data_IF_412041175834
#
_entry.id   IF_412041175834
#
_cell.length_a   1.000
_cell.length_b   1.000
_cell.length_c   1.000
_cell.angle_alpha   90.00
_cell.angle_beta   90.00
_cell.angle_gamma   90.00
#
_symmetry.space_group_name_H-M   'P 1'
#
loop_
_entity.id
_entity.type
_entity.pdbx_description
1 polymer ?
#
# COMPACT_ATOMS: atom_id res chain seq x y z
N UNK A 1 -17.74 13.13 -20.82
CA UNK A 1 -16.66 11.79 -20.93
C UNK A 1 -16.11 11.70 -19.42
N UNK A 2 -16.58 10.87 -18.35
CA UNK A 2 -16.10 10.64 -17.18
C UNK A 2 -14.91 9.92 -17.11
N UNK A 3 -13.65 11.57 -16.72
CA UNK A 3 -12.49 11.13 -17.06
C UNK A 3 -12.35 9.88 -15.85
N UNK A 4 -11.28 8.99 -16.82
CA UNK A 4 -10.28 7.76 -15.70
C UNK A 4 -9.93 8.37 -14.47
N UNK A 5 -10.66 8.35 -13.64
CA UNK A 5 -10.21 8.54 -12.52
C UNK A 5 -9.46 7.42 -11.13
N UNK A 6 -8.59 8.15 -10.57
CA UNK A 6 -7.77 6.84 -9.77
C UNK A 6 -8.00 7.11 -8.65
N UNK A 7 -7.88 6.44 -7.46
CA UNK A 7 -8.15 6.69 -5.87
C UNK A 7 -7.38 5.91 -5.74
N UNK A 8 -6.82 6.42 -4.10
CA UNK A 8 -5.86 5.12 -3.84
C UNK A 8 -6.33 5.11 -1.92
N UNK A 9 -6.59 4.44 -1.85
CA UNK A 9 -6.56 4.21 0.15
C UNK A 9 -6.09 3.09 0.91
N UNK A 10 -5.82 3.50 1.99
CA UNK A 10 -5.22 2.74 2.96
C UNK A 10 -5.70 3.06 4.23
N UNK A 11 -6.19 1.30 4.72
CA UNK A 11 -6.51 1.32 6.21
C UNK A 11 -5.08 0.88 7.28
N UNK A 12 -5.15 2.20 8.39
CA UNK A 12 -4.50 2.16 9.31
C UNK A 12 -5.34 2.07 10.47
N UNK A 13 -6.96 1.46 10.90
CA UNK A 13 -7.53 2.20 11.55
C UNK A 13 -7.29 1.21 12.63
N UNK A 14 -6.96 -0.31 12.80
CA UNK A 14 -6.42 -1.00 13.61
C UNK A 14 -5.42 -0.60 14.43
N UNK A 15 -4.25 0.57 13.61
CA UNK A 15 -3.46 1.02 13.96
C UNK A 15 -3.56 2.31 14.73
N UNK A 16 -5.25 2.84 14.76
CA UNK A 16 -5.61 3.88 15.27
C UNK A 16 -5.36 5.10 14.58
N UNK A 17 -5.42 5.27 13.38
CA UNK A 17 -5.02 5.46 12.15
C UNK A 17 -6.10 6.09 11.45
N UNK A 18 -7.42 7.41 11.61
CA UNK A 18 -8.56 6.85 10.77
C UNK A 18 -8.43 8.36 10.18
N UNK A 19 -8.96 8.08 9.19
CA UNK A 19 -8.76 9.01 7.54
C UNK A 19 -9.93 10.11 7.37
N UNK A 20 -11.02 9.57 7.47
CA UNK A 20 -11.79 10.54 7.54
C UNK A 20 -12.89 9.82 5.90
N UNK A 21 -12.16 9.31 5.13
CA UNK A 21 -12.89 8.69 4.24
C UNK A 21 -14.25 8.70 4.26
N UNK A 22 -15.40 9.04 3.55
CA UNK A 22 -17.05 9.07 3.38
C UNK A 22 -17.63 7.80 2.87
N UNK A 23 -15.95 7.20 1.63
CA UNK A 23 -16.41 6.26 0.68
C UNK A 23 -17.38 4.91 1.60
N UNK A 24 -17.88 4.46 0.80
CA UNK A 24 -18.79 3.05 1.91
C UNK A 24 -18.00 1.95 1.93
N UNK A 25 -17.29 1.72 0.94
CA UNK A 25 -16.16 0.80 0.84
C UNK A 25 -14.93 0.90 1.64
N UNK A 26 -14.50 2.15 1.77
CA UNK A 26 -13.46 2.51 2.55
C UNK A 26 -13.25 3.60 3.34
N UNK A 27 -14.97 3.48 4.34
CA UNK A 27 -15.15 4.47 5.50
C UNK A 27 -14.35 4.41 6.34
N UNK A 28 -13.48 5.85 6.69
CA UNK A 28 -12.41 6.13 7.43
C UNK A 28 -11.24 5.64 7.46
N UNK A 29 -10.88 5.55 5.65
CA UNK A 29 -9.96 5.16 5.73
C UNK A 29 -8.62 6.35 5.59
N UNK A 30 -7.55 6.31 5.04
CA UNK A 30 -6.93 7.54 4.64
C UNK A 30 -6.84 7.12 3.26
N UNK A 31 -7.18 9.10 2.70
CA UNK A 31 -6.78 9.17 1.06
C UNK A 31 -5.54 9.61 0.83
N UNK A 32 -5.19 8.86 -0.33
CA UNK A 32 -4.00 9.23 -0.55
C UNK A 32 -3.68 9.93 -1.95
N UNK A 33 -2.64 11.23 -1.72
CA UNK A 33 -2.51 11.99 -2.69
C UNK A 33 -1.61 11.22 -3.95
N UNK A 34 -0.43 10.21 -3.45
CA UNK A 34 0.58 9.88 -4.44
C UNK A 34 0.92 8.26 -3.59
N UNK A 35 1.51 7.30 -4.04
CA UNK A 35 2.10 6.25 -3.08
C UNK A 35 3.60 5.85 -4.17
N UNK A 36 4.49 5.16 -3.52
CA UNK A 36 5.51 4.29 -3.99
C UNK A 36 5.42 3.06 -3.23
N UNK A 37 5.78 1.95 -4.16
CA UNK A 37 6.19 0.77 -3.59
C UNK A 37 7.42 -0.24 -4.28
N UNK A 38 8.46 -0.57 -3.33
CA UNK A 38 9.82 -1.13 -3.91
C UNK A 38 9.91 -2.22 -3.20
N UNK A 39 11.03 -2.66 -3.68
CA UNK A 39 11.37 -3.91 -2.93
C UNK A 39 12.98 -3.86 -3.53
N UNK A 40 13.77 -4.19 -2.92
CA UNK A 40 15.29 -4.27 -2.91
C UNK A 40 15.73 -5.70 -2.59
N UNK A 41 16.45 -6.30 -3.61
CA UNK A 41 17.00 -7.38 -3.53
C UNK A 41 18.65 -7.16 -3.41
N UNK A 42 19.49 -7.66 -2.34
CA UNK A 42 20.69 -7.66 -2.22
C UNK A 42 21.33 -8.93 -3.36
N UNK A 43 21.69 -8.94 -4.60
CA UNK A 43 21.96 -10.34 -5.05
C UNK A 43 23.25 -10.21 -5.28
N UNK A 44 24.76 -11.33 -4.82
CA UNK A 44 26.45 -11.03 -5.55
C UNK A 44 25.83 -12.06 -6.78
N UNK A 45 26.17 -11.45 -7.79
CA UNK A 45 26.32 -12.42 -8.82
C UNK A 45 27.69 -13.64 -8.91
N UNK A 46 28.66 -13.08 -8.02
CA UNK A 46 29.74 -13.90 -8.58
C UNK A 46 30.23 -15.04 -7.09
N UNK A 47 29.06 -15.46 -6.72
CA UNK A 47 28.54 -16.72 -5.50
C UNK A 47 28.64 -17.78 -6.84
N UNK A 48 30.08 -17.91 -6.70
CA UNK A 48 30.35 -19.57 -7.51
C UNK A 48 29.67 -20.72 -6.49
N UNK A 49 28.57 -21.39 -7.11
CA UNK A 49 27.76 -22.78 -6.51
C UNK A 49 26.15 -22.63 -7.04
N UNK A 50 25.62 -21.38 -7.51
CA UNK A 50 24.02 -21.94 -8.42
C UNK A 50 22.99 -21.50 -7.30
N UNK A 51 23.25 -20.91 -6.02
CA UNK A 51 22.43 -20.41 -4.92
C UNK A 51 22.86 -19.25 -4.42
N UNK A 52 22.22 -17.77 -4.82
CA UNK A 52 22.64 -16.53 -3.97
C UNK A 52 22.20 -16.95 -2.44
N UNK A 53 23.21 -16.53 -1.55
CA UNK A 53 23.23 -16.71 -0.35
C UNK A 53 22.10 -15.95 0.35
N UNK A 54 21.54 -16.42 1.63
CA UNK A 54 20.45 -16.30 1.99
C UNK A 54 20.36 -14.60 1.89
N UNK A 55 20.08 -13.85 0.71
CA UNK A 55 19.75 -12.01 -0.10
C UNK A 55 18.18 -12.20 0.96
N UNK A 56 18.09 -11.28 1.74
CA UNK A 56 16.44 -10.85 2.29
C UNK A 56 16.49 -9.75 1.42
N UNK A 57 14.84 -9.91 0.31
CA UNK A 57 14.78 -8.57 -0.17
C UNK A 57 13.87 -7.68 1.12
N UNK A 58 14.15 -6.46 1.10
CA UNK A 58 13.39 -4.94 1.72
C UNK A 58 12.43 -4.41 1.08
N UNK A 59 11.51 -4.08 1.84
CA UNK A 59 10.16 -3.91 0.94
C UNK A 59 9.82 -2.35 1.87
N UNK A 60 9.72 -1.17 0.95
CA UNK A 60 9.14 -0.32 1.51
C UNK A 60 7.90 0.07 0.47
N UNK A 61 6.91 0.68 1.06
CA UNK A 61 5.97 1.38 0.83
C UNK A 61 5.90 2.80 1.61
N UNK A 62 5.81 3.85 0.25
CA UNK A 62 6.04 5.12 0.72
C UNK A 62 4.79 5.63 0.13
N UNK A 63 4.09 6.98 1.10
CA UNK A 63 2.78 7.01 0.72
C UNK A 63 2.72 8.78 1.03
N UNK A 64 1.27 9.50 0.48
CA UNK A 64 1.65 10.96 1.02
C UNK A 64 0.35 11.63 1.18
N UNK A 65 -0.03 11.98 2.06
CA UNK A 65 -1.38 12.46 2.45
C UNK A 65 -1.50 14.09 2.77
N UNK A 66 -2.90 14.49 2.64
CA UNK A 66 -3.13 16.01 3.28
C UNK A 66 -3.08 15.73 4.97
N UNK A 67 -2.25 16.33 5.83
CA UNK A 67 -1.93 16.48 7.00
C UNK A 67 -3.24 15.93 7.88
N UNK A 68 -3.46 14.67 8.87
CA UNK A 68 -4.17 14.22 9.49
C UNK A 68 -4.43 14.38 11.11
N UNK A 69 -3.39 14.94 11.46
CA UNK A 69 -3.01 15.14 13.11
C UNK A 69 -2.07 14.07 13.17
N UNK A 70 -1.89 13.91 14.95
CA UNK A 70 -1.08 14.27 15.37
C UNK A 70 -0.26 12.10 15.33
N UNK A 71 -1.44 11.41 14.84
CA UNK A 71 -1.44 10.46 15.18
C UNK A 71 -0.41 9.55 14.07
N UNK A 72 -0.21 9.47 13.26
CA UNK A 72 1.47 8.98 12.43
C UNK A 72 2.46 9.19 13.18
N UNK A 73 2.50 10.63 13.91
CA UNK A 73 3.47 11.20 14.66
C UNK A 73 3.67 10.12 15.58
N UNK A 74 2.63 9.83 15.98
CA UNK A 74 3.08 8.27 17.62
C UNK A 74 3.35 7.58 16.83
N UNK A 75 3.20 6.93 15.84
CA UNK A 75 3.52 5.81 15.26
C UNK A 75 4.76 5.78 14.90
N UNK A 76 5.58 6.81 14.60
CA UNK A 76 6.87 6.95 13.99
C UNK A 76 7.66 7.14 14.84
N UNK A 77 7.16 7.82 15.97
CA UNK A 77 8.07 8.17 17.36
C UNK A 77 8.26 6.66 18.21
N UNK A 78 7.26 6.41 18.35
CA UNK A 78 6.95 4.75 19.27
C UNK A 78 8.01 3.77 18.63
N UNK A 79 7.68 3.66 17.04
CA UNK A 79 8.51 2.55 15.94
C UNK A 79 8.25 1.07 16.17
N UNK A 80 6.63 1.43 16.97
CA UNK A 80 6.05 0.18 17.30
C UNK A 80 5.12 -0.67 16.14
N UNK A 81 5.31 -1.92 15.92
CA UNK A 81 4.96 -2.93 15.34
C UNK A 81 3.52 -2.59 15.09
N UNK A 82 3.22 -2.58 14.03
CA UNK A 82 1.55 -2.06 13.10
C UNK A 82 0.80 -3.46 12.40
N UNK A 83 0.28 -3.75 12.03
CA UNK A 83 -0.55 -4.93 11.02
C UNK A 83 -0.50 -6.00 11.49
N UNK A 84 0.02 -6.40 12.83
CA UNK A 84 0.45 -7.64 12.95
C UNK A 84 -1.14 -8.78 13.53
N UNK A 85 -2.74 -7.75 13.87
CA UNK A 85 -3.30 -8.42 14.53
C UNK A 85 -4.51 -8.56 13.53
N UNK A 86 -4.42 -7.25 12.70
CA UNK A 86 -5.49 -6.77 11.46
C UNK A 86 -4.44 -6.27 10.32
N UNK A 87 -4.08 -6.88 9.34
CA UNK A 87 -3.24 -6.23 8.36
C UNK A 87 -3.46 -4.68 8.04
N UNK A 88 -2.43 -3.67 7.37
CA UNK A 88 -2.70 -2.90 6.58
C UNK A 88 -2.90 -3.04 5.22
N UNK A 89 -4.04 -2.03 4.72
CA UNK A 89 -4.24 -2.56 3.20
C UNK A 89 -4.51 -1.17 2.58
N UNK A 90 -4.09 -1.54 1.63
CA UNK A 90 -3.59 -0.46 0.64
C UNK A 90 -4.36 -0.79 -0.74
N UNK A 91 -5.18 0.10 -1.21
CA UNK A 91 -6.41 -0.09 -2.46
C UNK A 91 -6.14 0.88 -3.12
N UNK A 92 -5.82 0.87 -4.77
CA UNK A 92 -5.84 1.16 -5.48
C UNK A 92 -7.04 0.70 -6.61
N UNK A 93 -7.92 2.05 -6.62
CA UNK A 93 -9.35 1.90 -7.26
C UNK A 93 -9.21 2.94 -8.98
N UNK A 94 -10.24 2.68 -9.59
CA UNK A 94 -10.50 3.22 -11.14
C UNK A 94 -11.59 3.27 -11.32
N UNK A 95 -12.04 4.47 -11.74
CA UNK A 95 -13.75 4.72 -11.77
C UNK A 95 -13.52 4.39 -13.48
N UNK A 96 -15.07 4.38 -14.26
CA UNK A 96 -14.90 3.64 -15.84
C UNK A 96 -15.17 2.63 -16.06
N UNK A 97 -14.91 1.38 -15.10
CA UNK A 97 -14.97 0.13 -14.90
C UNK A 97 -16.54 -0.12 -15.44
N UNK A 98 -16.43 -1.64 -16.81
CA UNK A 98 -17.49 -1.99 -16.76
C UNK A 98 -17.72 -3.08 -16.29
N UNK A 99 -18.84 -3.11 -15.58
CA UNK A 99 -18.70 -4.63 -15.08
C UNK A 99 -19.41 -5.66 -15.94
N UNK A 100 -19.82 -6.87 -16.00
CA UNK A 100 -20.33 -8.17 -16.94
C UNK A 100 -21.72 -7.49 -16.86
N UNK A 101 -22.65 -6.68 -16.35
CA UNK A 101 -23.99 -6.45 -17.08
C UNK A 101 -24.10 -4.97 -17.24
N UNK A 102 -22.53 -4.20 -17.59
CA UNK A 102 -22.87 -3.06 -18.78
C UNK A 102 -23.30 -1.43 -17.50
N UNK A 103 -23.37 -1.36 -16.31
CA UNK A 103 -22.92 -0.73 -15.70
C UNK A 103 -21.89 -0.19 -15.67
N UNK A 104 -21.41 1.10 -15.51
CA UNK A 104 -20.05 1.54 -15.38
C UNK A 104 -19.67 1.71 -14.08
N UNK A 105 -18.80 1.15 -12.71
CA UNK A 105 -18.66 1.72 -11.63
C UNK A 105 -17.46 1.66 -11.53
N UNK A 106 -16.67 1.38 -10.31
CA UNK A 106 -15.19 2.07 -9.29
C UNK A 106 -14.53 0.40 -9.15
N UNK A 107 -13.70 0.14 -9.37
CA UNK A 107 -13.30 -1.51 -8.97
C UNK A 107 -11.76 -1.05 -9.02
N UNK A 108 -11.40 -2.61 -7.66
CA UNK A 108 -10.06 -2.22 -7.21
C UNK A 108 -9.18 -3.18 -8.39
N UNK A 109 -8.25 -2.53 -8.41
CA UNK A 109 -6.82 -3.24 -9.61
C UNK A 109 -5.76 -3.62 -8.77
N UNK A 110 -5.64 -3.03 -7.86
CA UNK A 110 -4.27 -3.60 -7.01
C UNK A 110 -4.53 -3.03 -5.81
N UNK A 111 -4.21 -4.57 -4.97
CA UNK A 111 -4.21 -4.48 -3.44
C UNK A 111 -2.80 -4.67 -2.82
N UNK A 112 -2.56 -3.82 -2.12
CA UNK A 112 -1.06 -4.43 -1.30
C UNK A 112 -1.33 -4.67 0.39
N UNK A 113 -1.26 -5.79 1.36
CA UNK A 113 -2.02 -6.38 2.22
C UNK A 113 0.03 -6.47 3.08
N UNK A 114 -0.24 -5.55 4.03
CA UNK A 114 1.17 -5.55 4.48
C UNK A 114 0.51 -6.46 6.10
N UNK A 115 1.37 -7.18 6.73
CA UNK A 115 1.66 -7.57 7.63
C UNK A 115 2.75 -7.37 8.71
N UNK A 116 2.54 -6.78 9.78
CA UNK A 116 3.64 -6.33 10.68
C UNK A 116 4.56 -5.61 9.59
N UNK A 117 4.07 -4.31 10.38
CA UNK A 117 4.69 -3.46 9.39
C UNK A 117 5.32 -2.33 10.37
N UNK A 118 6.42 -1.11 10.80
CA UNK A 118 6.80 -0.33 10.95
C UNK A 118 7.04 1.31 10.23
N UNK A 119 6.47 2.31 10.59
CA UNK A 119 6.69 3.65 10.19
C UNK A 119 8.04 3.58 10.44
N UNK A 120 8.84 3.51 9.25
CA UNK A 120 10.45 3.52 9.16
C UNK A 120 10.58 5.29 9.30
N UNK A 121 9.66 5.79 8.30
CA UNK A 121 10.27 7.29 7.97
C UNK A 121 8.67 8.32 8.30
N UNK A 122 8.86 9.70 8.60
CA UNK A 122 7.61 10.55 8.56
C UNK A 122 8.27 11.55 7.99
N UNK A 123 7.94 12.41 7.51
CA UNK A 123 8.41 14.17 7.32
C UNK A 123 6.66 14.25 7.04
N UNK A 124 7.00 15.73 7.25
CA UNK A 124 5.99 17.10 7.05
C UNK A 124 6.48 18.01 6.49
N UNK A 125 5.64 18.38 5.21
CA UNK A 125 6.29 19.70 4.40
C UNK A 125 5.05 20.26 4.13
N UNK A 126 4.69 21.86 4.39
CA UNK A 126 4.00 23.33 4.23
C UNK A 126 4.29 24.02 3.36
N UNK A 127 3.53 24.09 2.44
CA UNK A 127 3.61 25.58 1.58
C UNK A 127 2.20 26.16 1.59
N UNK A 128 1.95 27.64 1.26
CA UNK A 128 0.98 28.15 1.57
C UNK A 128 -0.79 27.56 1.67
N UNK A 129 -1.13 26.86 2.45
CA UNK A 129 -2.25 26.46 2.91
C UNK A 129 -2.74 24.95 2.66
N UNK A 130 -1.47 23.81 2.18
CA UNK A 130 -1.40 22.91 2.10
C UNK A 130 -0.47 22.20 3.30
N UNK A 131 -0.78 21.40 4.13
CA UNK A 131 0.46 20.63 4.84
C UNK A 131 0.23 19.04 4.56
N UNK A 132 1.44 18.71 3.87
CA UNK A 132 1.51 17.23 3.61
C UNK A 132 2.41 16.78 4.10
N UNK A 133 1.76 15.34 4.51
CA UNK A 133 2.38 14.36 5.21
C UNK A 133 3.44 13.19 3.75
N UNK A 134 4.60 12.86 4.45
CA UNK A 134 5.34 11.53 3.91
C UNK A 134 5.93 10.32 4.44
N UNK A 135 5.00 10.02 4.53
CA UNK A 135 5.23 8.15 5.31
C UNK A 135 6.02 7.17 4.62
N UNK A 136 6.72 6.34 5.01
CA UNK A 136 7.43 5.06 4.93
C UNK A 136 7.10 3.96 5.86
N UNK A 137 6.46 2.90 5.02
CA UNK A 137 6.29 1.72 6.19
C UNK A 137 7.61 0.45 5.69
N UNK A 138 7.71 0.11 6.36
CA UNK A 138 8.48 -1.19 6.09
C UNK A 138 7.96 -2.50 7.12
N UNK A 139 7.99 -3.16 6.07
CA UNK A 139 7.31 -4.56 6.61
C UNK A 139 7.71 -6.08 6.70
N UNK A 140 7.32 -6.76 7.20
CA UNK A 140 7.94 -8.36 7.30
C UNK A 140 7.35 -9.18 6.35
N UNK A 141 5.59 -8.80 5.91
CA UNK A 141 4.88 -9.89 4.63
C UNK A 141 4.54 -8.44 3.91
N UNK A 142 4.09 -8.78 2.91
CA UNK A 142 3.44 -8.32 1.52
C UNK A 142 2.98 -9.19 0.77
N UNK A 143 1.47 -9.42 0.75
CA UNK A 143 0.58 -9.83 -0.63
C UNK A 143 0.34 -8.30 -0.90
N UNK A 144 0.56 -9.00 -2.58
CA UNK A 144 -0.16 -8.14 -4.27
C UNK A 144 -1.01 -9.08 -4.18
N UNK A 145 -2.35 -8.16 -4.82
CA UNK A 145 -3.15 -8.77 -5.81
C UNK A 145 -3.53 -7.80 -6.83
N UNK A 146 -3.40 -7.93 -7.77
CA UNK A 146 -3.67 -7.47 -8.78
C UNK A 146 -4.51 -7.68 -10.25
N UNK A 147 -5.12 -7.01 -10.44
CA UNK A 147 -6.14 -7.62 -11.63
C UNK A 147 -5.98 -6.55 -12.96
N UNK A 148 -5.40 -7.03 -14.17
CA UNK A 148 -5.64 -6.22 -15.41
C UNK A 148 -6.59 -5.35 -15.92
N UNK A 149 -7.02 -4.56 -15.85
CA UNK A 149 -7.53 -3.78 -17.29
C UNK A 149 -7.88 -3.70 -18.19
N UNK A 150 -8.72 -4.83 -18.95
CA UNK A 150 -8.71 -4.89 -20.39
C UNK A 150 -10.15 -4.11 -20.88
N UNK A 151 -10.03 -3.41 -21.75
CA UNK A 151 -10.77 -2.79 -22.40
C UNK A 151 -11.94 -1.68 -21.76
N UNK A 152 -11.67 -1.56 -20.02
CA UNK A 152 -12.39 -1.18 -19.23
C UNK A 152 -13.46 -2.36 -18.41
N UNK A 153 -12.94 -3.75 -18.45
CA UNK A 153 -13.21 -4.72 -17.82
C UNK A 153 -11.98 -4.83 -16.82
N UNK A 154 -12.30 -5.45 -15.51
CA UNK A 154 -11.29 -5.89 -14.66
C UNK A 154 -11.10 -7.60 -15.25
N UNK A 155 -9.95 -8.00 -14.91
CA UNK A 155 -9.72 -9.90 -15.41
C UNK A 155 -9.43 -10.04 -13.76
N UNK A 156 -8.92 -11.32 -13.84
CA UNK A 156 -9.11 -12.23 -12.97
C UNK A 156 -7.65 -11.19 -11.93
N UNK A 157 -7.92 -12.00 -10.37
CA UNK A 157 -6.81 -11.84 -9.70
C UNK A 157 -5.72 -12.62 -9.90
N UNK A 158 -4.68 -11.44 -10.27
CA UNK A 158 -3.35 -12.36 -9.74
C UNK A 158 -2.84 -12.13 -8.58
N UNK A 159 -2.12 -13.27 -7.71
CA UNK A 159 -1.87 -12.74 -5.97
C UNK A 159 -0.82 -13.64 -5.87
N UNK A 160 0.01 -12.58 -5.36
CA UNK A 160 1.63 -13.45 -4.91
C UNK A 160 2.03 -12.73 -3.46
N UNK A 161 2.79 -13.33 -2.62
CA UNK A 161 2.92 -13.09 -1.18
C UNK A 161 4.91 -13.49 -1.17
N UNK A 162 5.21 -12.45 -0.03
CA UNK A 162 6.98 -12.35 -0.09
C UNK A 162 6.33 -12.16 1.64
N UNK A 163 7.09 -13.43 2.03
CA UNK A 163 8.08 -13.16 3.90
C UNK A 163 9.38 -12.56 3.88
N UNK A 164 9.40 -11.68 4.88
CA UNK A 164 11.03 -11.39 4.52
C UNK A 164 11.88 -12.22 5.52
N UNK A 165 10.73 -12.16 6.44
CA UNK A 165 11.75 -13.08 7.82
C UNK A 165 12.17 -15.05 7.20
N UNK A 166 11.08 -15.36 6.70
CA UNK A 166 11.20 -16.91 5.54
C UNK A 166 12.06 -17.00 4.15
N UNK A 167 12.54 -15.64 3.57
CA UNK A 167 12.60 -14.88 2.41
C UNK A 167 11.72 -15.87 1.17
N UNK A 168 10.64 -16.24 1.41
CA UNK A 168 9.56 -17.18 0.43
C UNK A 168 8.87 -16.20 -0.09
N UNK A 169 8.85 -16.59 -1.33
CA UNK A 169 7.67 -15.85 -2.09
C UNK A 169 6.53 -17.19 -2.68
N UNK A 170 4.96 -17.21 -2.67
CA UNK A 170 4.05 -17.99 -2.47
C UNK A 170 3.05 -17.30 -3.41
#
# INVERSE_FOLDING_TARGET
MAGDQKYFFLNMISAGVHGGSPKANHLDWLELDNWDFSMNQTADPNVKGGRPSKTSATGRFGFSIVHNGPYLFGLAASGQFIGETSPIVFEAERSGLTSGGGSTGTGVYLQLIFTKAVVSHRSLSGDDGQKMEHIELVFEKVQMMYKQVVNGVLGPAMTKSYDAKTNQVT
#
